data_IF_323679358284
#
_entry.id   IF_323679358284
#
_cell.length_a   1.000
_cell.length_b   1.000
_cell.length_c   1.000
_cell.angle_alpha   90.00
_cell.angle_beta   90.00
_cell.angle_gamma   90.00
#
_symmetry.space_group_name_H-M   'P 1'
#
loop_
_entity.id
_entity.type
_entity.pdbx_description
1 polymer ?
#
# COMPACT_ATOMS: atom_id res chain seq x y z
N UNK A 1 22.20 5.35 -31.33
CA UNK A 1 24.05 4.96 -30.60
C UNK A 1 24.09 5.25 -29.39
N UNK A 2 24.34 4.88 -28.24
CA UNK A 2 24.72 5.01 -26.72
C UNK A 2 26.35 5.56 -26.81
N UNK A 3 26.20 6.77 -26.04
CA UNK A 3 27.56 6.72 -25.68
C UNK A 3 28.59 5.99 -24.20
N UNK A 4 30.19 6.04 -24.56
CA UNK A 4 30.42 5.37 -23.79
C UNK A 4 30.42 6.23 -22.27
N UNK A 5 30.12 7.43 -22.05
CA UNK A 5 29.50 7.68 -20.28
C UNK A 5 28.34 7.17 -20.31
N UNK A 6 27.23 6.84 -21.10
CA UNK A 6 26.02 6.35 -20.76
C UNK A 6 26.37 4.92 -20.34
N UNK A 7 27.23 4.29 -21.14
CA UNK A 7 27.30 2.76 -20.38
C UNK A 7 27.79 2.65 -18.82
N UNK A 8 28.75 4.07 -18.91
CA UNK A 8 29.15 4.01 -17.68
C UNK A 8 28.36 4.65 -16.46
N UNK A 9 27.46 5.20 -16.86
CA UNK A 9 26.62 5.80 -15.79
C UNK A 9 25.37 4.31 -15.39
N UNK A 10 25.40 3.42 -16.69
CA UNK A 10 24.48 2.65 -16.31
C UNK A 10 25.17 1.31 -15.42
N UNK A 11 26.30 1.15 -15.17
CA UNK A 11 27.23 0.41 -14.71
C UNK A 11 27.79 0.74 -12.93
N UNK A 12 27.90 2.45 -13.19
CA UNK A 12 27.94 3.18 -11.76
C UNK A 12 26.39 3.07 -10.96
N UNK A 13 25.41 3.11 -11.64
CA UNK A 13 23.97 2.78 -10.89
C UNK A 13 23.75 1.63 -10.31
N UNK A 14 24.05 0.73 -11.39
CA UNK A 14 24.37 -1.17 -10.86
C UNK A 14 24.87 -1.10 -9.67
N UNK A 15 26.01 -0.81 -9.58
CA UNK A 15 26.74 -0.80 -8.27
C UNK A 15 26.40 -0.34 -7.31
N UNK A 16 25.74 1.15 -7.71
CA UNK A 16 25.44 2.10 -5.94
C UNK A 16 24.03 1.12 -5.55
N UNK A 17 23.09 0.60 -7.02
CA UNK A 17 21.92 0.00 -5.90
C UNK A 17 22.39 -1.40 -5.40
N UNK A 18 23.70 -2.19 -5.38
CA UNK A 18 24.14 -2.97 -4.63
C UNK A 18 24.28 -2.82 -3.36
N UNK A 19 24.89 -1.41 -3.15
CA UNK A 19 25.07 -0.80 -1.63
C UNK A 19 24.06 -0.30 -1.11
N UNK A 20 23.21 0.55 -1.67
CA UNK A 20 21.65 0.95 -0.97
C UNK A 20 20.86 -0.17 -0.87
N UNK A 21 20.36 -0.72 -1.60
CA UNK A 21 19.79 -2.20 -1.43
C UNK A 21 20.21 -2.92 -0.33
N UNK A 22 22.21 -3.22 0.33
CA UNK A 22 22.95 -4.29 1.30
C UNK A 22 22.55 -5.74 0.77
N UNK A 23 22.92 -5.91 -0.76
CA UNK A 23 22.65 -7.29 -1.48
C UNK A 23 23.39 -8.36 -0.83
N UNK A 24 24.51 -7.91 -0.34
CA UNK A 24 25.09 -8.91 0.47
C UNK A 24 24.80 -9.59 1.40
N UNK A 25 24.72 -8.69 2.35
CA UNK A 25 24.25 -8.77 3.77
C UNK A 25 22.45 -9.31 3.53
N UNK A 26 21.72 -9.13 2.72
CA UNK A 26 20.61 -9.76 1.96
C UNK A 26 20.09 -10.98 1.46
N UNK A 27 21.20 -11.74 1.38
CA UNK A 27 21.88 -12.87 0.54
C UNK A 27 21.93 -13.98 1.86
N UNK A 28 22.61 -13.50 2.96
CA UNK A 28 23.23 -13.88 4.01
C UNK A 28 21.68 -14.15 4.65
N UNK A 29 20.86 -13.28 4.65
CA UNK A 29 19.71 -13.27 5.70
C UNK A 29 18.63 -14.36 4.93
N UNK A 30 18.37 -13.92 3.40
CA UNK A 30 17.53 -14.77 2.68
C UNK A 30 17.93 -16.37 3.16
N UNK A 31 19.36 -16.98 3.19
CA UNK A 31 19.80 -17.88 3.35
C UNK A 31 19.48 -18.70 4.59
N UNK A 32 19.65 -17.77 6.02
CA UNK A 32 19.27 -17.91 7.10
C UNK A 32 17.63 -18.27 7.29
N UNK A 33 16.71 -17.33 6.84
CA UNK A 33 15.48 -17.26 6.87
C UNK A 33 15.06 -18.66 5.66
N UNK A 34 15.29 -19.19 4.87
CA UNK A 34 15.69 -20.24 4.04
C UNK A 34 15.79 -21.66 4.81
N UNK A 35 16.84 -21.31 5.61
CA UNK A 35 17.28 -22.58 6.71
C UNK A 35 16.05 -22.87 7.67
N UNK A 36 15.39 -21.86 8.11
CA UNK A 36 14.15 -21.93 9.18
C UNK A 36 13.10 -22.89 8.62
N UNK A 37 12.64 -21.94 7.17
CA UNK A 37 11.78 -22.96 6.49
C UNK A 37 11.85 -24.85 6.05
N UNK A 38 13.06 -25.02 6.35
CA UNK A 38 13.39 -26.67 6.31
C UNK A 38 13.48 -27.19 7.85
N UNK A 39 13.23 -26.69 8.72
CA UNK A 39 13.06 -26.84 10.38
C UNK A 39 11.80 -28.56 10.15
N UNK A 40 11.92 -29.75 10.59
CA UNK A 40 11.18 -30.32 10.64
C UNK A 40 9.88 -30.14 11.39
N UNK A 41 9.89 -29.03 12.43
CA UNK A 41 8.58 -28.55 13.26
C UNK A 41 7.90 -27.65 12.11
N UNK A 42 8.69 -26.90 11.16
CA UNK A 42 8.18 -25.39 10.60
C UNK A 42 6.71 -25.18 10.18
N UNK A 43 5.79 -26.70 9.75
CA UNK A 43 4.60 -26.59 9.34
C UNK A 43 3.68 -26.63 10.49
N UNK A 44 3.96 -27.18 11.81
CA UNK A 44 3.16 -27.52 12.88
C UNK A 44 2.17 -25.95 13.27
N UNK A 45 3.22 -24.97 13.01
CA UNK A 45 2.02 -23.39 13.00
C UNK A 45 2.01 -22.77 11.82
N UNK A 46 0.90 -22.85 11.37
CA UNK A 46 0.70 -22.34 9.71
C UNK A 46 0.92 -21.07 9.49
N UNK A 47 0.08 -20.28 10.87
CA UNK A 47 0.45 -18.94 10.57
C UNK A 47 1.97 -18.68 10.69
N UNK A 48 3.26 -18.65 11.57
CA UNK A 48 3.94 -19.07 11.66
C UNK A 48 4.50 -19.18 9.91
N UNK A 49 4.30 -20.38 9.99
CA UNK A 49 5.27 -20.72 7.78
C UNK A 49 4.53 -20.16 7.16
N UNK A 50 3.48 -19.30 7.24
CA UNK A 50 2.77 -18.49 6.65
C UNK A 50 3.85 -16.76 6.17
N UNK A 51 4.16 -16.51 7.06
CA UNK A 51 4.43 -15.17 7.91
C UNK A 51 5.59 -15.33 7.23
N UNK A 52 6.47 -16.32 7.67
CA UNK A 52 8.06 -16.96 7.63
C UNK A 52 8.57 -16.91 5.73
N UNK A 53 7.44 -17.56 4.91
CA UNK A 53 7.06 -17.87 3.41
C UNK A 53 6.60 -16.35 3.05
N UNK A 54 6.31 -15.69 3.87
CA UNK A 54 6.06 -13.81 3.17
C UNK A 54 7.45 -13.65 3.41
N UNK A 55 8.37 -13.41 4.11
CA UNK A 55 9.35 -12.77 4.15
C UNK A 55 10.53 -13.52 3.27
N UNK A 56 10.94 -14.57 3.14
CA UNK A 56 11.80 -15.35 2.39
C UNK A 56 11.14 -15.20 1.14
N UNK A 57 10.18 -14.57 0.47
CA UNK A 57 9.59 -14.14 -0.56
C UNK A 57 9.76 -12.69 -0.75
N UNK A 58 9.86 -12.18 -0.15
CA UNK A 58 10.15 -10.54 0.01
C UNK A 58 11.88 -10.61 -0.14
N UNK A 59 12.49 -11.06 0.81
CA UNK A 59 14.32 -10.66 0.11
C UNK A 59 14.58 -11.91 -0.80
N UNK A 60 13.87 -12.88 -1.38
CA UNK A 60 14.09 -13.45 -2.35
C UNK A 60 13.59 -12.08 -3.85
N UNK A 61 13.06 -11.37 -4.00
CA UNK A 61 12.57 -10.73 -4.89
C UNK A 61 13.14 -9.31 -5.35
N UNK A 62 14.08 -9.01 -4.05
CA UNK A 62 14.67 -8.50 -4.42
C UNK A 62 16.36 -8.55 -4.64
N UNK A 63 16.90 -9.90 -4.19
CA UNK A 63 17.77 -10.55 -4.78
C UNK A 63 18.05 -10.78 -6.44
N UNK A 64 16.14 -11.40 -6.45
CA UNK A 64 16.04 -11.55 -8.30
C UNK A 64 15.80 -10.22 -8.98
N UNK A 65 15.39 -9.21 -8.38
CA UNK A 65 15.74 -7.67 -9.12
C UNK A 65 16.97 -7.18 -9.33
N UNK A 66 17.76 -7.13 -8.32
CA UNK A 66 19.26 -6.65 -8.36
C UNK A 66 19.77 -7.64 -9.50
N UNK A 67 19.47 -9.19 -9.66
CA UNK A 67 20.36 -9.78 -10.07
C UNK A 67 19.81 -9.86 -11.56
N UNK A 68 18.69 -9.21 -12.08
CA UNK A 68 18.13 -8.73 -13.42
C UNK A 68 18.79 -7.45 -13.90
N UNK A 69 18.80 -6.66 -13.11
CA UNK A 69 19.69 -5.37 -13.07
C UNK A 69 21.01 -5.38 -13.77
N UNK A 70 21.96 -6.51 -13.30
CA UNK A 70 23.42 -6.76 -12.72
C UNK A 70 23.25 -7.54 -14.36
N UNK A 71 22.33 -8.33 -14.62
CA UNK A 71 22.24 -9.03 -15.98
C UNK A 71 22.12 -8.36 -16.78
N UNK A 72 21.38 -7.16 -17.22
CA UNK A 72 21.19 -6.73 -18.54
C UNK A 72 22.11 -5.54 -18.55
N UNK A 73 23.08 -4.83 -17.65
CA UNK A 73 24.15 -3.91 -17.59
C UNK A 73 25.33 -4.48 -17.91
N UNK A 74 25.42 -6.12 -17.34
CA UNK A 74 26.64 -7.24 -17.92
C UNK A 74 26.29 -7.03 -19.75
N UNK A 75 24.97 -7.38 -20.04
CA UNK A 75 24.72 -7.64 -21.17
C UNK A 75 24.93 -6.66 -22.53
N UNK A 76 24.18 -5.36 -21.84
CA UNK A 76 24.60 -4.27 -22.68
C UNK A 76 26.40 -3.71 -22.80
N UNK A 77 26.95 -4.11 -21.60
CA UNK A 77 28.39 -3.72 -21.79
C UNK A 77 29.25 -5.17 -22.94
N UNK A 78 28.26 -6.06 -22.94
CA UNK A 78 28.93 -7.33 -24.03
C UNK A 78 28.49 -7.08 -25.16
N UNK A 79 27.36 -6.21 -25.25
CA UNK A 79 26.81 -5.54 -26.76
C UNK A 79 27.72 -4.46 -27.23
N UNK A 80 28.06 -3.35 -26.38
CA UNK A 80 28.42 -2.30 -26.35
C UNK A 80 30.21 -2.85 -27.19
N UNK A 81 30.60 -3.98 -26.12
CA UNK A 81 32.12 -4.19 -26.93
C UNK A 81 32.22 -4.81 -28.09
N UNK A 82 31.07 -5.90 -28.20
CA UNK A 82 30.65 -6.14 -29.93
C UNK A 82 30.26 -5.36 -30.70
N UNK A 83 30.12 -4.68 -30.27
CA UNK A 83 29.62 -3.55 -31.67
C UNK A 83 30.97 -2.69 -32.32
N UNK A 84 31.79 -2.57 -31.17
CA UNK A 84 33.24 -2.26 -32.28
C UNK A 84 34.26 -3.18 -32.43
N UNK A 85 33.54 -4.42 -32.54
CA UNK A 85 34.22 -5.12 -33.55
C UNK A 85 33.11 -5.49 -34.66
N UNK A 86 32.22 -4.92 -35.32
CA UNK A 86 31.55 -5.08 -36.07
C UNK A 86 30.74 -6.44 -35.82
N UNK A 87 30.34 -6.84 -34.54
CA UNK A 87 29.63 -7.98 -34.66
C UNK A 87 28.17 -7.97 -34.44
N UNK A 88 27.24 -6.85 -33.91
CA UNK A 88 26.38 -5.97 -33.69
C UNK A 88 25.79 -5.47 -34.13
N UNK A 89 24.57 -4.75 -34.16
CA UNK A 89 24.14 -3.77 -34.60
C UNK A 89 23.56 -2.72 -33.46
N UNK A 90 23.87 -1.48 -34.12
CA UNK A 90 23.69 -0.26 -33.10
C UNK A 90 21.99 -0.05 -32.99
N UNK A 91 21.06 -1.00 -33.24
CA UNK A 91 19.87 -0.91 -32.84
C UNK A 91 19.57 -1.94 -31.74
N UNK A 92 20.52 -3.02 -31.61
CA UNK A 92 20.03 -4.14 -30.76
C UNK A 92 21.13 -3.41 -29.50
N UNK A 93 22.16 -2.56 -29.26
CA UNK A 93 22.52 -1.98 -28.56
C UNK A 93 21.48 -0.68 -27.54
N UNK A 94 21.03 -0.31 -28.66
CA UNK A 94 19.82 0.78 -28.21
C UNK A 94 19.23 -0.17 -27.18
N UNK A 95 18.09 -1.15 -27.98
CA UNK A 95 17.34 -1.96 -27.35
C UNK A 95 18.20 -2.62 -25.48
N UNK A 96 19.09 -2.76 -25.66
CA UNK A 96 19.67 -3.46 -24.52
C UNK A 96 19.71 -2.36 -23.07
N UNK A 97 20.59 -1.11 -24.43
CA UNK A 97 20.23 -0.02 -23.15
C UNK A 97 18.98 0.50 -22.45
N UNK A 98 17.56 0.29 -23.60
CA UNK A 98 17.05 0.35 -22.76
C UNK A 98 16.01 -0.09 -22.00
N UNK A 99 16.64 -1.55 -22.25
CA UNK A 99 16.13 -2.80 -20.81
C UNK A 99 17.04 -2.56 -19.44
N UNK A 100 18.30 -2.15 -19.88
CA UNK A 100 18.83 -2.08 -18.29
C UNK A 100 18.92 -0.91 -17.84
N UNK A 101 18.35 0.46 -18.34
CA UNK A 101 17.77 1.31 -17.66
C UNK A 101 16.44 1.25 -17.31
N UNK A 102 16.20 0.72 -17.63
CA UNK A 102 14.18 0.53 -17.47
C UNK A 102 14.41 -0.32 -15.79
N UNK A 103 14.85 -1.72 -16.10
CA UNK A 103 15.22 -2.42 -14.77
C UNK A 103 15.84 -1.51 -13.41
N UNK A 104 16.83 -0.56 -14.09
CA UNK A 104 17.50 0.04 -12.95
C UNK A 104 16.47 1.38 -12.48
N UNK A 105 15.75 1.67 -12.97
CA UNK A 105 14.87 2.45 -12.64
C UNK A 105 13.48 1.82 -11.95
N UNK A 106 13.15 0.65 -12.24
CA UNK A 106 12.13 -0.05 -11.77
C UNK A 106 12.68 -0.28 -10.61
N UNK A 107 13.97 -0.55 -10.06
CA UNK A 107 14.39 -0.95 -8.72
C UNK A 107 14.80 0.24 -7.50
N UNK A 108 15.23 1.00 -8.33
CA UNK A 108 15.65 2.49 -7.64
C UNK A 108 14.15 3.04 -7.36
N UNK A 109 13.32 3.09 -8.24
CA UNK A 109 11.97 3.13 -7.67
C UNK A 109 11.31 2.44 -6.52
N UNK A 110 11.15 1.58 -6.77
CA UNK A 110 10.93 0.19 -5.82
C UNK A 110 12.05 0.76 -4.42
N UNK A 111 13.02 1.00 -4.02
CA UNK A 111 14.07 1.19 -3.01
C UNK A 111 13.50 2.63 -2.56
N UNK A 112 12.77 3.49 -3.25
CA UNK A 112 11.94 4.47 -2.39
C UNK A 112 11.02 4.33 -2.12
N UNK A 113 10.31 3.47 -1.94
CA UNK A 113 8.98 2.96 -1.10
C UNK A 113 9.58 1.97 -0.02
N UNK A 114 9.58 2.65 1.43
CA UNK A 114 10.15 2.20 2.84
C UNK A 114 8.89 2.17 3.06
N UNK A 115 8.27 2.68 3.43
CA UNK A 115 6.73 2.65 4.13
C UNK A 115 6.30 1.07 4.64
N UNK A 116 5.83 1.40 6.19
CA UNK A 116 5.18 -0.27 6.24
C UNK A 116 3.93 -0.16 5.12
N UNK A 117 3.14 0.74 4.66
CA UNK A 117 2.22 0.68 3.97
C UNK A 117 2.18 0.41 2.46
N UNK A 118 3.41 1.21 2.41
CA UNK A 118 4.01 0.91 0.44
C UNK A 118 3.59 0.07 -0.31
N UNK A 119 4.04 -1.86 0.69
CA UNK A 119 3.45 -2.66 -0.04
C UNK A 119 2.23 -3.14 0.38
N UNK A 120 1.31 -2.61 0.53
CA UNK A 120 0.09 -2.95 0.26
C UNK A 120 -0.97 -2.74 -0.65
N UNK A 121 -1.53 -3.35 -0.99
CA UNK A 121 -2.65 -3.17 -1.84
C UNK A 121 -3.71 -1.81 -1.78
N UNK A 122 -3.95 -1.47 -2.19
CA UNK A 122 -4.68 -0.14 -2.06
C UNK A 122 -6.73 0.59 -2.55
N UNK A 123 -6.98 1.39 -1.89
CA UNK A 123 -8.53 1.78 -2.09
C UNK A 123 -8.13 3.05 -2.82
N UNK A 124 -8.88 3.26 -3.78
CA UNK A 124 -8.31 4.50 -4.55
C UNK A 124 -9.96 4.92 -4.56
N UNK A 125 -10.35 6.27 -3.79
CA UNK A 125 -11.73 6.66 -4.18
C UNK A 125 -11.47 8.35 -4.80
N UNK A 126 -12.36 8.43 -5.92
CA UNK A 126 -12.64 9.66 -7.00
C UNK A 126 -14.22 10.37 -6.17
N UNK A 127 -13.76 11.73 -6.20
CA UNK A 127 -15.15 12.36 -6.18
C UNK A 127 -14.73 13.40 -6.96
N UNK A 128 -16.29 13.72 -7.71
CA UNK A 128 -16.20 14.87 -8.74
C UNK A 128 -16.57 16.10 -7.46
N UNK A 129 -15.57 17.15 -8.39
CA UNK A 129 -15.68 18.46 -7.68
C UNK A 129 -17.11 19.45 -7.90
N UNK A 130 -16.25 20.86 -7.62
CA UNK A 130 -17.41 22.06 -8.75
C UNK A 130 -16.98 21.85 -10.10
N UNK A 131 -18.33 22.20 -10.49
CA UNK A 131 -18.43 22.07 -12.11
C UNK A 131 -19.69 21.36 -12.60
N UNK A 132 -20.63 20.55 -12.14
CA UNK A 132 -21.62 20.07 -12.43
C UNK A 132 -21.30 18.91 -13.66
N UNK A 133 -21.85 18.70 -14.42
CA UNK A 133 -21.42 17.85 -15.27
C UNK A 133 -20.27 17.58 -15.76
N UNK A 134 -19.68 18.24 -16.37
CA UNK A 134 -18.22 18.72 -16.39
C UNK A 134 -17.39 17.77 -15.36
N UNK A 135 -17.60 17.91 -14.29
CA UNK A 135 -16.71 17.56 -13.15
C UNK A 135 -16.93 16.32 -12.83
N UNK A 136 -18.20 15.51 -13.34
CA UNK A 136 -18.47 14.27 -13.40
C UNK A 136 -18.09 13.42 -14.54
N UNK A 137 -18.02 14.05 -15.56
CA UNK A 137 -17.29 13.66 -16.76
C UNK A 137 -16.17 13.58 -16.36
N UNK A 138 -15.22 14.57 -15.51
CA UNK A 138 -13.50 14.41 -15.58
C UNK A 138 -13.61 13.43 -14.33
N UNK A 139 -14.17 13.12 -13.35
CA UNK A 139 -13.99 12.04 -12.34
C UNK A 139 -14.14 10.95 -13.28
N UNK A 140 -14.99 10.75 -14.35
CA UNK A 140 -15.09 9.27 -15.21
C UNK A 140 -13.56 9.26 -15.94
N UNK A 141 -13.21 9.80 -16.37
CA UNK A 141 -12.13 9.87 -17.00
C UNK A 141 -10.87 9.75 -16.31
N UNK A 142 -10.81 10.22 -15.14
CA UNK A 142 -10.02 10.17 -14.15
C UNK A 142 -9.84 8.29 -13.80
N UNK A 143 -10.88 8.06 -13.57
CA UNK A 143 -11.11 6.22 -13.28
C UNK A 143 -10.96 5.49 -14.50
N UNK A 144 -11.12 5.85 -15.75
CA UNK A 144 -10.51 5.55 -16.51
C UNK A 144 -9.03 5.39 -16.79
N UNK A 145 -8.72 6.62 -16.26
CA UNK A 145 -7.19 6.97 -16.71
C UNK A 145 -6.43 5.63 -15.98
N UNK A 146 -6.76 5.27 -13.98
CA UNK A 146 -6.21 4.84 -13.33
C UNK A 146 -6.90 3.08 -13.24
N UNK A 147 -7.74 3.01 -13.90
CA UNK A 147 -8.11 1.02 -14.35
C UNK A 147 -7.12 0.97 -15.49
N UNK A 148 -6.52 1.94 -16.47
CA UNK A 148 -5.80 1.61 -17.64
C UNK A 148 -4.23 1.42 -17.32
N UNK A 149 -4.14 2.61 -16.21
CA UNK A 149 -2.46 2.14 -15.51
C UNK A 149 -2.38 1.10 -14.51
N UNK A 150 -3.19 0.58 -14.02
CA UNK A 150 -3.83 -1.01 -13.10
C UNK A 150 -3.55 -1.90 -13.57
N UNK A 151 -4.16 -1.93 -15.31
CA UNK A 151 -4.06 -2.95 -16.17
C UNK A 151 -2.71 -3.38 -16.56
N UNK A 152 -2.14 -2.13 -16.92
CA UNK A 152 -0.83 -2.18 -17.75
C UNK A 152 0.25 -2.34 -16.79
N UNK A 153 0.36 -2.82 -15.25
CA UNK A 153 0.80 -3.06 -14.49
C UNK A 153 0.64 -4.33 -13.60
N UNK A 154 -0.29 -4.62 -14.29
CA UNK A 154 -0.90 -6.39 -14.11
C UNK A 154 -1.64 -6.28 -12.43
N UNK A 155 -2.39 -5.21 -12.27
CA UNK A 155 -3.43 -5.22 -10.90
C UNK A 155 -4.19 -5.58 -11.39
N UNK A 156 -5.00 -6.58 -10.40
CA UNK A 156 -6.72 -6.57 -11.11
C UNK A 156 -7.66 -5.40 -9.97
N UNK A 157 -8.44 -4.74 -10.61
CA UNK A 157 -9.12 -3.61 -10.27
C UNK A 157 -10.62 -4.11 -10.28
N UNK A 158 -10.96 -3.67 -9.29
CA UNK A 158 -12.54 -3.94 -8.53
C UNK A 158 -13.27 -2.88 -8.01
N UNK A 159 -14.56 -2.57 -8.71
CA UNK A 159 -15.32 -1.55 -8.60
C UNK A 159 -16.28 -1.51 -7.16
N UNK A 160 -15.69 -0.97 -5.80
CA UNK A 160 -16.57 -1.34 -5.06
C UNK A 160 -17.80 -0.71 -4.84
N UNK A 161 -17.88 0.85 -5.20
CA UNK A 161 -19.09 1.44 -5.03
C UNK A 161 -18.61 2.53 -6.11
N UNK A 162 -19.88 3.08 -6.89
CA UNK A 162 -20.07 3.95 -7.70
C UNK A 162 -21.37 4.64 -7.73
N UNK A 163 -21.22 5.90 -7.72
CA UNK A 163 -22.17 6.58 -7.52
C UNK A 163 -22.81 7.27 -9.29
N UNK A 164 -23.95 7.30 -9.93
CA UNK A 164 -23.45 7.57 -11.34
C UNK A 164 -23.89 9.58 -11.41
N UNK A 165 -23.45 10.12 -12.28
CA UNK A 165 -23.92 11.18 -12.50
C UNK A 165 -25.05 12.11 -12.93
N UNK A 166 -25.55 12.93 -13.21
CA UNK A 166 -26.92 12.84 -12.91
C UNK A 166 -27.59 13.26 -14.65
N UNK A 167 -26.29 13.44 -15.52
CA UNK A 167 -26.44 13.96 -17.13
C UNK A 167 -25.19 12.92 -17.94
N UNK A 168 -24.55 12.94 -17.29
CA UNK A 168 -23.31 11.74 -17.81
C UNK A 168 -22.19 12.10 -16.24
N UNK A 169 -21.22 10.73 -16.86
CA UNK A 169 -20.00 11.34 -15.87
C UNK A 169 -20.05 10.18 -14.32
N UNK A 170 -19.52 10.49 -13.47
CA UNK A 170 -19.42 10.14 -11.83
C UNK A 170 -19.94 10.97 -10.64
N UNK A 171 -20.52 10.95 -10.17
CA UNK A 171 -20.28 10.97 -8.52
C UNK A 171 -19.15 11.31 -7.63
N UNK A 172 -18.89 10.01 -7.83
CA UNK A 172 -17.93 8.98 -6.72
C UNK A 172 -17.76 8.12 -7.31
N UNK A 173 -16.52 7.21 -7.25
CA UNK A 173 -16.22 5.83 -7.23
C UNK A 173 -15.32 5.36 -6.49
N UNK A 174 -15.53 4.34 -5.70
CA UNK A 174 -14.42 3.60 -5.04
C UNK A 174 -14.23 2.35 -5.42
N UNK A 175 -12.78 2.28 -5.80
CA UNK A 175 -12.34 0.65 -6.42
C UNK A 175 -10.77 0.74 -5.60
N UNK A 176 -10.83 -0.99 -5.10
CA UNK A 176 -10.00 -1.88 -5.01
C UNK A 176 -8.87 -2.02 -5.62
N UNK A 177 -7.59 -1.96 -5.78
CA UNK A 177 -6.18 -2.09 -6.54
C UNK A 177 -5.57 -3.16 -6.22
N UNK A 178 -5.59 -4.48 -6.39
CA UNK A 178 -4.87 -5.52 -5.83
C UNK A 178 -4.30 -6.38 -6.49
N UNK A 179 -2.77 -7.54 -5.82
CA UNK A 179 -2.90 -8.24 -6.92
C UNK A 179 -1.48 -8.28 -7.27
N UNK A 180 -0.91 -7.10 -7.34
CA UNK A 180 0.60 -6.62 -7.41
C UNK A 180 1.32 -6.00 -6.36
N UNK A 181 2.71 -5.69 -6.80
CA UNK A 181 3.17 -5.28 -5.74
C UNK A 181 3.15 -3.48 -5.61
N UNK A 182 3.34 -3.05 -4.43
CA UNK A 182 3.63 -1.74 -4.24
C UNK A 182 1.87 -0.89 -4.45
N UNK A 183 0.81 -1.10 -4.99
CA UNK A 183 -0.24 -0.08 -5.33
C UNK A 183 -0.53 0.50 -4.46
N UNK A 184 -0.19 0.67 -3.25
CA UNK A 184 -0.47 1.79 -2.35
C UNK A 184 0.45 2.91 -2.49
N UNK A 185 2.19 2.11 -2.37
CA UNK A 185 3.09 3.42 -2.51
C UNK A 185 3.63 3.91 -3.97
N UNK A 186 2.67 3.59 -5.15
CA UNK A 186 3.12 3.94 -5.99
C UNK A 186 1.80 5.49 -6.48
N UNK A 187 0.58 4.89 -5.89
CA UNK A 187 -0.56 6.02 -6.46
C UNK A 187 -0.81 6.43 -5.16
N UNK A 188 -0.36 6.69 -4.06
CA UNK A 188 -0.09 7.20 -2.81
C UNK A 188 0.35 8.70 -3.64
N UNK A 189 0.88 8.92 -4.37
CA UNK A 189 1.44 10.24 -5.16
C UNK A 189 0.33 11.08 -5.46
N UNK A 190 -0.81 10.30 -6.02
CA UNK A 190 -2.02 10.74 -6.73
C UNK A 190 -2.85 11.02 -5.89
N UNK A 191 -2.93 11.13 -4.51
CA UNK A 191 -3.84 11.60 -3.62
C UNK A 191 -4.07 13.69 -3.66
N UNK A 192 -4.76 14.02 -3.76
CA UNK A 192 -5.32 15.33 -4.39
C UNK A 192 -6.04 15.72 -4.79
N UNK A 193 -6.42 17.28 -5.13
CA UNK A 193 -6.92 17.60 -6.40
C UNK A 193 -6.80 17.73 -7.99
N UNK A 194 -7.12 17.62 -8.74
CA UNK A 194 -7.48 17.23 -10.21
C UNK A 194 -7.62 17.99 -11.15
N UNK A 195 -7.00 18.83 -11.57
CA UNK A 195 -7.44 20.00 -12.38
C UNK A 195 -7.33 19.63 -13.80
N UNK A 196 -9.16 19.59 -14.33
CA UNK A 196 -9.54 19.79 -15.94
C UNK A 196 -9.24 21.39 -16.41
N UNK A 197 -8.89 21.46 -17.54
CA UNK A 197 -8.94 22.71 -18.52
C UNK A 197 -9.18 21.92 -19.85
N UNK A 198 -10.66 22.77 -20.16
CA UNK A 198 -10.53 21.89 -21.78
C UNK A 198 -11.74 22.73 -22.27
N UNK A 199 -11.95 22.79 -23.77
CA UNK A 199 -13.71 23.05 -23.98
C UNK A 199 -14.21 22.38 -23.97
N UNK A 200 -15.60 22.51 -23.56
CA UNK A 200 -16.31 21.99 -22.56
C UNK A 200 -17.49 21.13 -24.34
N UNK A 201 -17.33 19.49 -24.06
CA UNK A 201 -18.15 18.84 -24.45
C UNK A 201 -19.73 19.17 -24.70
N UNK A 202 -20.06 19.45 -23.03
CA UNK A 202 -21.79 20.14 -23.01
C UNK A 202 -22.19 20.92 -22.70
N UNK A 203 -20.92 22.26 -23.66
CA UNK A 203 -21.30 23.78 -23.90
C UNK A 203 -21.69 24.26 -24.94
N UNK A 204 -23.02 24.29 -25.44
CA UNK A 204 -23.38 24.20 -26.83
C UNK A 204 -22.07 25.81 -27.52
N UNK A 205 -21.78 26.52 -26.43
CA UNK A 205 -20.82 27.69 -27.21
C UNK A 205 -19.55 27.57 -27.27
N UNK A 206 -18.97 26.15 -27.00
CA UNK A 206 -17.62 25.84 -26.85
C UNK A 206 -16.66 26.46 -26.02
N UNK A 207 -17.50 26.89 -25.12
CA UNK A 207 -16.46 27.34 -23.61
C UNK A 207 -15.38 26.53 -22.65
N UNK A 208 -14.44 27.49 -22.94
CA UNK A 208 -13.39 26.99 -21.66
C UNK A 208 -13.25 26.72 -20.56
N UNK A 209 -13.71 25.50 -20.13
CA UNK A 209 -14.42 25.34 -18.68
C UNK A 209 -13.07 24.46 -18.05
N UNK A 210 -12.94 25.12 -16.48
CA UNK A 210 -11.97 24.52 -15.62
C UNK A 210 -12.95 23.33 -14.48
N UNK A 211 -12.60 22.28 -14.45
CA UNK A 211 -13.33 21.17 -13.58
C UNK A 211 -12.32 20.88 -12.66
N UNK A 212 -12.77 20.38 -11.28
CA UNK A 212 -11.98 19.20 -10.34
C UNK A 212 -12.72 18.21 -9.75
N UNK A 213 -11.65 17.15 -9.63
CA UNK A 213 -12.09 15.76 -9.02
C UNK A 213 -10.88 15.88 -8.15
N UNK A 214 -11.35 14.88 -7.02
CA UNK A 214 -10.49 14.84 -6.12
C UNK A 214 -9.89 13.17 -6.15
N UNK A 215 -8.42 13.00 -5.82
CA UNK A 215 -8.49 11.56 -5.88
C UNK A 215 -7.90 11.59 -4.26
N UNK A 216 -8.38 10.50 -3.81
CA UNK A 216 -7.93 9.63 -2.15
C UNK A 216 -7.84 8.42 -2.13
N UNK A 217 -6.18 7.93 -1.98
CA UNK A 217 -5.85 6.75 -1.72
C UNK A 217 -5.39 6.42 -0.90
N UNK A 218 -5.74 5.49 -0.20
CA UNK A 218 -6.01 4.85 1.14
C UNK A 218 -5.04 3.07 0.88
N UNK A 219 -4.30 2.59 2.30
CA UNK A 219 -3.85 1.57 2.02
C UNK A 219 -5.17 0.26 2.19
N UNK A 220 -5.10 -0.27 1.22
CA UNK A 220 -6.22 -1.85 1.69
C UNK A 220 -5.33 -2.60 3.32
N UNK A 221 -6.32 -2.61 4.26
CA UNK A 221 -6.01 -3.33 5.49
C UNK A 221 -6.70 -4.07 5.81
N UNK A 222 -6.40 -5.71 5.95
CA UNK A 222 -6.83 -6.46 6.24
C UNK A 222 -7.97 -6.32 7.57
N UNK A 223 -9.12 -7.03 7.18
CA UNK A 223 -10.41 -6.57 7.93
C UNK A 223 -10.50 -7.39 9.26
N UNK A 224 -9.57 -8.43 8.76
CA UNK A 224 -9.87 -9.65 10.05
C UNK A 224 -8.86 -9.08 10.97
N UNK A 225 -9.62 -8.77 12.35
CA UNK A 225 -9.01 -8.33 13.53
C UNK A 225 -9.07 -10.00 14.05
N UNK A 226 -7.62 -10.77 14.35
CA UNK A 226 -7.59 -11.58 15.04
C UNK A 226 -7.17 -11.22 16.40
N UNK A 227 -8.05 -11.92 17.43
CA UNK A 227 -7.68 -11.16 18.94
C UNK A 227 -7.10 -12.84 19.13
N UNK A 228 -5.81 -12.76 19.46
CA UNK A 228 -5.14 -13.43 20.49
C UNK A 228 -4.95 -13.64 21.56
N UNK A 229 -5.20 -14.25 22.56
CA UNK A 229 -5.07 -14.25 23.83
C UNK A 229 -4.05 -15.33 24.36
N UNK A 230 -2.81 -14.53 24.68
CA UNK A 230 -1.94 -15.39 25.65
C UNK A 230 -2.25 -15.61 26.65
N UNK A 231 -2.42 -17.42 26.82
CA UNK A 231 -2.43 -18.27 28.25
C UNK A 231 -1.26 -18.25 29.45
N UNK A 232 -0.42 -17.30 28.99
CA UNK A 232 0.81 -17.08 29.44
C UNK A 232 1.03 -15.82 30.50
N UNK A 233 -0.25 -14.86 30.52
CA UNK A 233 -0.78 -13.78 30.97
C UNK A 233 -1.98 -13.54 31.51
N UNK A 234 -2.89 -14.94 31.40
CA UNK A 234 -3.63 -15.59 32.24
C UNK A 234 -4.01 -15.56 33.43
N UNK A 235 -4.69 -15.51 34.63
CA UNK A 235 -4.79 -15.71 35.93
C UNK A 235 -6.19 -16.09 36.27
N UNK A 236 -6.60 -16.89 36.91
CA UNK A 236 -8.03 -17.84 37.05
C UNK A 236 -8.03 -17.73 38.73
N UNK A 237 -8.82 -16.79 39.31
CA UNK A 237 -9.43 -17.17 40.42
C UNK A 237 -10.94 -17.63 40.40
N UNK A 238 -11.34 -18.06 41.65
CA UNK A 238 -12.69 -18.74 42.09
C UNK A 238 -13.21 -18.28 43.38
N UNK A 239 -13.89 -17.21 43.20
CA UNK A 239 -14.71 -16.81 44.63
C UNK A 239 -16.39 -17.85 44.93
N UNK A 240 -17.37 -17.49 45.84
CA UNK A 240 -18.00 -17.53 46.13
C UNK A 240 -18.99 -16.32 45.69
N UNK A 241 -20.15 -16.79 44.73
CA UNK A 241 -20.68 -15.44 44.58
C UNK A 241 -21.73 -15.69 45.69
N UNK A 242 -22.13 -14.26 46.24
CA UNK A 242 -22.76 -13.49 46.83
C UNK A 242 -24.37 -13.46 46.91
N UNK A 243 -25.36 -13.98 46.80
CA UNK A 243 -26.77 -13.87 46.31
C UNK A 243 -27.74 -14.59 47.35
N UNK A 244 -29.06 -13.71 47.31
CA UNK A 244 -30.16 -14.40 48.24
C UNK A 244 -30.72 -15.78 47.25
N UNK A 245 -29.76 -16.62 48.40
CA UNK A 245 -30.05 -18.28 47.66
C UNK A 245 -30.13 -19.36 48.77
N UNK A 246 -30.87 -20.70 48.90
CA UNK A 246 -30.49 -21.22 50.00
C UNK A 246 -29.61 -22.04 50.09
N UNK A 247 -29.36 -23.17 51.10
CA UNK A 247 -28.03 -23.18 51.82
C UNK A 247 -26.69 -23.48 51.30
N UNK A 248 -26.89 -24.05 49.82
CA UNK A 248 -26.11 -24.89 49.00
C UNK A 248 -25.05 -23.35 47.84
N UNK A 249 -25.73 -22.20 47.91
CA UNK A 249 -24.70 -21.10 47.36
C UNK A 249 -23.61 -20.66 48.09
N UNK A 250 -23.63 -20.73 49.48
CA UNK A 250 -22.73 -20.16 49.60
C UNK A 250 -21.71 -21.34 50.06
N UNK A 251 -21.86 -22.89 49.73
CA UNK A 251 -20.75 -23.91 49.67
C UNK A 251 -19.62 -23.93 48.75
N UNK A 252 -20.43 -23.62 47.48
CA UNK A 252 -20.01 -24.16 46.15
C UNK A 252 -19.08 -22.74 45.45
N UNK A 253 -17.76 -22.58 45.19
CA UNK A 253 -17.19 -21.51 44.15
C UNK A 253 -17.44 -21.56 43.12
N UNK A 254 -18.39 -21.00 42.61
CA UNK A 254 -19.22 -20.81 41.57
C UNK A 254 -18.44 -19.62 40.46
N UNK A 255 -18.29 -18.87 41.25
CA UNK A 255 -17.68 -17.37 40.76
C UNK A 255 -16.51 -17.69 40.15
N UNK A 256 -15.99 -16.95 39.33
CA UNK A 256 -14.83 -16.92 38.23
C UNK A 256 -14.62 -15.63 38.01
N UNK A 257 -13.34 -15.07 38.50
CA UNK A 257 -12.59 -13.96 38.51
C UNK A 257 -11.26 -14.57 37.10
N UNK A 258 -11.26 -13.80 35.96
CA UNK A 258 -10.05 -13.81 34.81
C UNK A 258 -9.46 -12.52 35.53
N UNK A 259 -8.23 -12.49 35.41
CA UNK A 259 -6.98 -11.33 34.88
C UNK A 259 -6.24 -11.48 33.71
N UNK A 260 -6.00 -10.91 33.16
CA UNK A 260 -5.44 -10.65 32.02
C UNK A 260 -4.48 -9.75 31.91
N UNK A 261 -3.63 -9.64 31.84
CA UNK A 261 -2.36 -8.06 31.72
C UNK A 261 -2.42 -8.22 30.24
N UNK A 262 -2.64 -6.85 29.58
CA UNK A 262 -2.95 -6.49 28.39
C UNK A 262 -1.90 -5.57 28.27
N UNK A 263 -0.32 -6.04 27.50
CA UNK A 263 0.41 -4.78 27.00
C UNK A 263 -0.09 -4.72 25.38
N UNK A 264 0.15 -3.19 25.22
CA UNK A 264 -0.58 -2.37 24.00
C UNK A 264 0.76 -2.18 23.28
N UNK A 265 0.42 -2.87 22.14
CA UNK A 265 1.43 -3.26 21.05
C UNK A 265 2.46 -1.65 20.80
N UNK A 266 1.81 -0.16 21.02
CA UNK A 266 2.36 0.36 20.05
C UNK A 266 2.92 1.51 21.05
N UNK A 267 2.85 1.28 22.83
CA UNK A 267 2.67 2.04 23.70
C UNK A 267 3.92 1.51 24.89
N UNK A 268 3.74 -0.70 24.82
CA UNK A 268 4.34 -1.11 25.75
C UNK A 268 3.68 -0.99 27.15
N UNK A 269 2.79 -0.11 26.89
CA UNK A 269 1.92 0.03 28.47
C UNK A 269 1.61 -1.62 29.13
N UNK A 270 1.39 -1.82 30.42
CA UNK A 270 0.91 -3.06 30.89
C UNK A 270 -0.54 -2.48 31.23
N UNK A 271 -1.71 -2.93 31.15
CA UNK A 271 -3.06 -2.85 31.61
C UNK A 271 -3.33 -4.05 32.31
N UNK A 272 -4.28 -4.48 33.41
CA UNK A 272 -4.75 -5.24 34.26
C UNK A 272 -6.28 -5.17 33.84
N UNK A 273 -7.10 -6.29 33.33
CA UNK A 273 -8.11 -6.36 32.39
C UNK A 273 -8.90 -7.60 33.55
N UNK A 274 -9.85 -7.24 34.32
CA UNK A 274 -10.37 -8.12 35.41
C UNK A 274 -11.87 -8.40 35.00
N UNK A 275 -12.37 -9.60 34.45
CA UNK A 275 -13.62 -9.60 34.04
C UNK A 275 -13.58 -10.66 35.22
N UNK A 276 -15.21 -10.71 36.01
CA UNK A 276 -15.82 -11.11 36.85
C UNK A 276 -16.95 -11.97 36.08
N UNK A 277 -17.32 -13.06 36.10
CA UNK A 277 -18.63 -13.82 36.39
C UNK A 277 -18.71 -14.88 37.15
N UNK A 278 -20.50 -14.58 37.26
CA UNK A 278 -21.28 -15.40 38.68
C UNK A 278 -22.77 -16.16 37.26
N UNK A 279 -22.96 -15.84 36.19
CA UNK A 279 -24.08 -16.21 35.74
C UNK A 279 -24.72 -17.25 36.21
N UNK A 280 -23.91 -18.47 36.09
CA UNK A 280 -24.24 -19.86 36.21
C UNK A 280 -23.86 -20.23 37.44
N UNK A 281 -24.23 -21.30 38.15
CA UNK A 281 -23.75 -22.11 38.99
C UNK A 281 -22.58 -23.27 38.56
N UNK A 282 -22.35 -23.36 37.18
CA UNK A 282 -21.14 -24.24 36.59
C UNK A 282 -20.36 -23.26 36.13
N UNK A 283 -19.40 -23.60 37.21
CA UNK A 283 -17.72 -23.27 37.22
C UNK A 283 -17.29 -23.00 35.54
N UNK A 284 -16.77 -24.27 34.93
CA UNK A 284 -16.58 -24.91 33.56
C UNK A 284 -17.33 -23.55 32.75
N UNK A 285 -18.48 -23.35 32.53
CA UNK A 285 -19.81 -22.27 31.67
C UNK A 285 -18.71 -21.14 32.22
N UNK A 286 -18.98 -20.31 33.60
CA UNK A 286 -18.52 -18.92 33.69
C UNK A 286 -16.93 -18.40 33.28
N UNK A 287 -15.96 -19.81 33.70
CA UNK A 287 -14.69 -19.66 32.99
C UNK A 287 -14.82 -19.70 31.39
N UNK A 288 -15.65 -19.76 30.69
CA UNK A 288 -15.82 -20.03 28.99
C UNK A 288 -16.48 -18.91 28.79
N UNK A 289 -17.59 -18.38 29.62
CA UNK A 289 -18.07 -17.08 28.76
C UNK A 289 -16.98 -16.08 29.24
N UNK A 290 -16.32 -16.35 30.69
CA UNK A 290 -15.69 -14.61 30.98
C UNK A 290 -14.19 -14.73 30.23
N UNK A 291 -14.02 -15.58 29.28
CA UNK A 291 -12.89 -15.66 28.27
C UNK A 291 -13.44 -15.42 26.49
N UNK A 292 -14.72 -14.94 26.59
CA UNK A 292 -15.50 -14.78 25.44
C UNK A 292 -15.32 -13.21 25.82
N UNK A 293 -16.01 -12.92 27.49
CA UNK A 293 -15.94 -11.04 27.17
C UNK A 293 -14.69 -10.70 27.15
N UNK A 294 -13.37 -11.78 27.31
CA UNK A 294 -12.40 -11.15 27.18
C UNK A 294 -11.89 -10.76 25.74
N UNK A 295 -12.21 -11.91 25.04
CA UNK A 295 -12.30 -11.69 23.19
C UNK A 295 -12.71 -10.67 22.78
N UNK A 296 -13.90 -10.19 23.46
CA UNK A 296 -14.70 -9.35 22.98
C UNK A 296 -14.20 -7.73 23.48
N UNK A 297 -13.93 -8.01 24.33
CA UNK A 297 -13.23 -6.23 25.18
C UNK A 297 -12.15 -5.77 24.26
N UNK A 298 -10.79 -7.15 23.92
CA UNK A 298 -10.02 -6.82 23.45
C UNK A 298 -10.15 -6.66 21.85
N UNK A 299 -10.98 -7.21 21.21
CA UNK A 299 -11.64 -6.78 19.75
C UNK A 299 -12.04 -5.43 20.04
N UNK A 300 -12.97 -4.96 20.57
CA UNK A 300 -13.33 -3.13 20.74
C UNK A 300 -12.28 -2.74 20.76
N UNK A 301 -11.00 -3.09 22.04
CA UNK A 301 -9.76 -2.00 21.69
C UNK A 301 -9.43 -1.85 20.23
N UNK A 302 -9.03 -2.94 19.92
CA UNK A 302 -8.80 -3.54 18.60
C UNK A 302 -9.07 -2.56 16.85
N UNK A 303 -10.22 -2.28 17.33
CA UNK A 303 -11.34 -1.62 16.35
C UNK A 303 -11.18 -0.65 16.65
N UNK A 304 -11.08 0.35 18.11
CA UNK A 304 -11.22 1.49 18.04
C UNK A 304 -9.93 2.00 18.00
N UNK A 305 -9.07 1.50 18.16
CA UNK A 305 -7.44 2.08 17.65
C UNK A 305 -7.83 1.83 16.17
N UNK A 306 -8.32 0.88 15.67
CA UNK A 306 -8.68 1.02 13.68
C UNK A 306 -9.49 2.26 13.29
N UNK A 307 -10.60 2.29 13.97
CA UNK A 307 -11.03 3.61 13.60
C UNK A 307 -10.02 5.11 13.98
N UNK A 308 -9.90 4.80 15.05
CA UNK A 308 -8.78 6.76 15.04
C UNK A 308 -7.57 6.45 14.19
N UNK A 309 -6.94 5.35 13.89
CA UNK A 309 -6.21 5.12 12.78
C UNK A 309 -6.65 6.18 11.52
N UNK A 310 -8.17 5.28 10.85
CA UNK A 310 -8.70 5.38 9.89
C UNK A 310 -9.15 7.28 10.14
N UNK A 311 -9.34 7.82 10.88
CA UNK A 311 -9.95 8.66 11.02
C UNK A 311 -9.03 10.12 11.24
N UNK A 312 -7.42 9.45 11.55
CA UNK A 312 -5.73 10.50 11.39
C UNK A 312 -5.93 10.75 9.63
N UNK A 313 -6.15 9.39 9.06
CA UNK A 313 -6.24 9.40 7.68
C UNK A 313 -6.98 9.93 6.70
N UNK A 314 -8.44 9.83 7.14
CA UNK A 314 -9.36 10.73 6.92
C UNK A 314 -9.61 11.75 7.39
N UNK A 315 -8.79 12.69 8.18
CA UNK A 315 -8.72 13.93 8.57
C UNK A 315 -7.68 14.65 7.31
N UNK A 316 -6.07 13.74 7.19
CA UNK A 316 -5.48 14.54 5.74
C UNK A 316 -6.22 14.60 4.88
N UNK A 317 -7.10 14.78 4.60
CA UNK A 317 -8.18 14.90 2.98
C UNK A 317 -8.32 16.53 2.91
N UNK A 318 -7.82 17.08 2.25
CA UNK A 318 -7.59 18.28 1.99
C UNK A 318 -9.11 18.63 1.27
N UNK A 319 -9.96 19.59 1.72
CA UNK A 319 -10.68 19.78 0.91
C UNK A 319 -10.69 20.36 -0.54
N UNK A 320 -11.83 20.11 -1.43
CA UNK A 320 -11.91 20.16 -3.08
C UNK A 320 -11.92 22.07 -3.18
N UNK A 321 -10.99 22.67 -2.82
CA UNK A 321 -10.46 24.02 -3.21
C UNK A 321 -9.29 24.38 -4.08
N UNK A 322 -9.37 25.34 -4.62
CA UNK A 322 -8.78 26.12 -5.86
C UNK A 322 -7.43 26.19 -5.45
N UNK A 323 -7.14 26.05 -4.03
CA UNK A 323 -5.24 25.92 -3.85
C UNK A 323 -4.75 24.44 -3.44
N UNK A 324 -5.33 23.77 -4.00
CA UNK A 324 -5.12 21.97 -3.50
C UNK A 324 -4.48 21.34 -3.93
N UNK A 325 -4.91 21.88 -5.61
CA UNK A 325 -4.65 21.47 -6.84
C UNK A 325 -3.16 20.91 -7.09
N UNK A 326 -2.84 19.57 -7.29
CA UNK A 326 -1.40 18.56 -6.98
C UNK A 326 -1.30 19.05 -8.54
N UNK A 327 -2.15 18.65 -9.82
CA UNK A 327 -1.89 18.55 -10.98
C UNK A 327 -2.82 18.81 -12.00
N UNK A 328 -2.45 19.39 -12.68
CA UNK A 328 -3.37 20.25 -13.81
C UNK A 328 -3.11 19.50 -15.34
N UNK A 329 -4.50 19.51 -16.15
CA UNK A 329 -4.72 18.66 -17.17
C UNK A 329 -5.70 19.74 -18.31
N UNK A 330 -4.20 20.39 -19.12
CA UNK A 330 -4.81 21.64 -19.99
C UNK A 330 -4.80 20.34 -21.23
N UNK A 331 -6.27 20.49 -21.85
CA UNK A 331 -6.57 19.84 -23.07
C UNK A 331 -5.81 20.41 -24.23
N UNK A 332 -6.31 21.69 -24.38
CA UNK A 332 -6.17 23.04 -25.40
C UNK A 332 -4.80 23.07 -25.96
N UNK A 333 -3.91 23.04 -24.94
CA UNK A 333 -2.56 23.53 -24.71
C UNK A 333 -1.61 22.37 -24.80
N UNK A 334 -2.33 21.23 -24.97
CA UNK A 334 -1.71 19.79 -25.00
C UNK A 334 -0.91 19.55 -23.57
N UNK A 335 -1.14 20.00 -22.67
CA UNK A 335 -0.13 19.80 -21.27
C UNK A 335 -0.77 19.21 -20.50
N UNK A 336 0.33 17.89 -19.14
CA UNK A 336 -0.06 18.10 -18.28
C UNK A 336 1.07 18.10 -16.96
N UNK A 337 0.97 18.92 -16.04
CA UNK A 337 1.95 19.09 -15.02
C UNK A 337 1.22 19.09 -13.79
N UNK A 338 2.44 18.50 -12.78
CA UNK A 338 2.41 18.50 -11.40
C UNK A 338 3.11 19.52 -10.91
N UNK A 339 1.93 20.26 -9.94
CA UNK A 339 2.35 21.50 -9.42
C UNK A 339 3.26 21.47 -8.27
N UNK A 340 3.75 20.07 -7.85
CA UNK A 340 4.54 19.77 -6.61
C UNK A 340 5.64 19.60 -6.84
N UNK A 341 6.13 18.38 -8.36
CA UNK A 341 7.54 18.19 -9.05
C UNK A 341 7.71 19.32 -9.64
N UNK A 342 6.83 20.02 -10.00
CA UNK A 342 6.79 20.78 -11.84
C UNK A 342 7.31 19.72 -12.73
N UNK A 343 7.18 18.75 -12.98
CA UNK A 343 7.15 17.79 -14.12
C UNK A 343 5.67 17.79 -15.03
N UNK A 344 6.37 17.67 -16.14
CA UNK A 344 5.29 18.41 -17.17
C UNK A 344 5.32 16.92 -18.25
N UNK A 345 4.54 16.88 -19.21
CA UNK A 345 4.58 16.33 -20.38
C UNK A 345 3.16 17.11 -21.29
N UNK A 346 4.08 16.60 -22.90
CA UNK A 346 3.21 17.16 -23.91
C UNK A 346 1.92 15.97 -23.98
N UNK A 347 2.20 14.91 -23.51
CA UNK A 347 1.28 13.66 -24.07
C UNK A 347 0.13 13.23 -23.14
N UNK A 348 -0.20 14.50 -23.24
CA UNK A 348 -2.30 14.51 -22.60
C UNK A 348 -2.42 12.76 -22.73
N UNK A 349 -2.49 12.51 -24.53
CA UNK A 349 -3.52 11.28 -24.37
C UNK A 349 -2.65 9.80 -23.88
N UNK A 350 -1.76 9.73 -23.85
CA UNK A 350 -0.77 8.70 -23.21
C UNK A 350 -0.90 8.69 -21.58
N UNK A 351 -1.26 10.34 -20.64
CA UNK A 351 -1.32 10.12 -19.28
C UNK A 351 -2.63 9.90 -19.20
N UNK A 352 -3.95 9.95 -20.35
CA UNK A 352 -5.12 9.94 -20.12
C UNK A 352 -5.68 8.07 -20.12
N UNK A 353 -4.49 7.40 -21.02
CA UNK A 353 -4.21 6.21 -21.52
C UNK A 353 -3.51 5.62 -19.84
N UNK A 354 -3.40 5.98 -19.39
CA UNK A 354 -2.79 5.53 -17.95
C UNK A 354 -1.13 5.32 -17.79
N UNK A 355 -0.49 6.46 -18.56
CA UNK A 355 1.05 6.56 -18.87
C UNK A 355 1.00 7.66 -17.60
N UNK A 356 1.63 7.22 -15.95
CA UNK A 356 1.13 8.53 -15.09
C UNK A 356 3.09 7.88 -14.32
N UNK A 357 3.86 7.15 -15.10
CA UNK A 357 4.18 6.40 -14.06
C UNK A 357 5.57 7.80 -13.82
N UNK A 358 5.79 9.17 -14.93
CA UNK A 358 6.93 9.71 -14.79
C UNK A 358 6.18 10.77 -13.39
N UNK A 359 5.11 10.92 -13.40
CA UNK A 359 4.69 11.81 -12.07
C UNK A 359 4.91 11.15 -10.83
N UNK A 360 4.41 10.14 -11.31
CA UNK A 360 4.74 8.96 -9.59
C UNK A 360 6.39 8.72 -9.18
N UNK A 361 7.15 8.27 -10.25
CA UNK A 361 8.70 8.92 -10.24
C UNK A 361 9.04 10.01 -9.55
N UNK A 362 8.74 11.20 -10.18
CA UNK A 362 9.28 12.46 -10.07
C UNK A 362 8.64 13.17 -8.47
N UNK A 363 7.79 12.23 -8.35
CA UNK A 363 6.73 12.85 -7.16
C UNK A 363 7.85 12.17 -6.06
N UNK A 364 8.03 10.39 -5.62
CA UNK A 364 8.64 10.13 -5.18
C UNK A 364 10.01 10.18 -4.81
N UNK A 365 10.68 10.90 -5.87
CA UNK A 365 12.26 11.64 -5.72
C UNK A 365 12.34 12.74 -5.17
N UNK A 366 11.36 13.78 -5.17
CA UNK A 366 11.43 15.34 -4.86
C UNK A 366 10.39 15.19 -3.11
N UNK A 367 9.94 13.98 -2.66
CA UNK A 367 9.81 13.53 -1.28
C UNK A 367 10.09 12.49 -1.03
N UNK A 368 11.07 11.97 -0.76
CA UNK A 368 11.81 10.73 -0.08
C UNK A 368 11.31 10.46 1.02
N UNK A 369 11.13 9.52 1.44
CA UNK A 369 10.34 8.72 2.68
C UNK A 369 11.51 8.73 3.25
N UNK A 370 12.15 9.72 4.54
CA UNK A 370 13.12 9.57 5.65
C UNK A 370 12.57 8.51 6.47
N UNK A 371 13.51 7.71 7.00
CA UNK A 371 12.71 6.87 8.28
C UNK A 371 13.01 7.06 9.62
N UNK A 372 12.84 8.55 9.53
CA UNK A 372 12.51 9.44 10.57
C UNK A 372 11.16 10.16 11.25
N UNK A 373 10.01 8.99 10.97
CA UNK A 373 8.55 9.45 11.36
C UNK A 373 8.40 7.83 12.09
N UNK A 374 9.44 7.68 13.26
CA UNK A 374 8.71 6.35 13.61
C UNK A 374 8.68 6.81 15.46
#
# INVERSE_FOLDING_TARGET
MITADQLKDVMDRADALHHYLNIDQKKVEFEEEQLRTQAPDFWDDPKYAQEQMKKVKSIQKWLDGYKTVRLYADELKLAFDFYKDEMVTEEEVDADYSKAIKAIEDLELKNMLRQKEDPMDCVLKINSGAGGTESQDWAQMLMRMYMRWAEAHGYKVTITDMQEGDEAGIKSVTMTIEGGEFAYGYLKSENGVHRLVRVSPFNAQGKRMTSFASVFVTPLVDDTIEVYVDPAKLSWDTFRSSGAGGQNVNKVESGVRLRYWYTDPDTGEEEEILIENTETRDQPKNRAKALLLLKSQLYDRAMKKRLEAKAKIEAGKKKIEWGSQIRSYVFDDRRVKDHRTNYQTSDVDGVMDGKIDDFIKAYLMEFPTTDDEQ
#
